data_IF_766402361154
#
_entry.id   IF_766402361154
#
_cell.length_a   1.000
_cell.length_b   1.000
_cell.length_c   1.000
_cell.angle_alpha   90.00
_cell.angle_beta   90.00
_cell.angle_gamma   90.00
#
_symmetry.space_group_name_H-M   'P 1'
#
loop_
_entity.id
_entity.type
_entity.pdbx_description
1 polymer ?
#
# COMPACT_ATOMS: atom_id res chain seq x y z
N UNK A 1 -8.82 -7.72 -16.98
CA UNK A 1 -7.75 -6.24 -17.16
C UNK A 1 -6.70 -7.61 -17.99
N UNK A 2 -6.11 -8.20 -18.18
CA UNK A 2 -5.32 -8.52 -19.04
C UNK A 2 -6.28 -8.86 -20.64
N UNK A 3 -7.54 -8.84 -20.82
CA UNK A 3 -8.11 -8.61 -22.25
C UNK A 3 -8.30 -7.34 -22.41
N UNK A 4 -7.97 -6.38 -21.73
CA UNK A 4 -8.26 -4.98 -21.86
C UNK A 4 -7.04 -4.63 -22.75
N UNK A 5 -5.81 -5.35 -22.59
CA UNK A 5 -4.31 -5.24 -23.51
C UNK A 5 -3.61 -3.82 -23.30
N UNK A 6 -3.68 -3.64 -22.53
CA UNK A 6 -3.41 -1.93 -22.02
C UNK A 6 -2.71 -1.73 -20.45
N UNK A 7 -1.54 -2.43 -20.79
CA UNK A 7 -0.75 -2.41 -18.89
C UNK A 7 0.11 -1.12 -18.82
N UNK A 8 0.09 -0.35 -19.59
CA UNK A 8 0.06 1.37 -19.16
C UNK A 8 -1.31 1.94 -18.38
N UNK A 9 -2.20 1.08 -18.02
CA UNK A 9 -2.93 1.35 -16.99
C UNK A 9 -3.34 1.05 -15.50
N UNK A 10 -2.27 -0.17 -15.80
CA UNK A 10 -2.19 -0.78 -14.57
C UNK A 10 -2.32 -0.41 -13.13
N UNK A 11 -1.09 0.72 -13.54
CA UNK A 11 -0.74 1.22 -12.23
C UNK A 11 -2.38 2.13 -11.88
N UNK A 12 -3.18 2.66 -12.83
CA UNK A 12 -4.15 3.07 -12.39
C UNK A 12 -4.81 2.10 -11.56
N UNK A 13 -4.91 0.96 -12.22
CA UNK A 13 -6.00 -0.29 -11.73
C UNK A 13 -5.81 -0.16 -10.75
N UNK A 14 -4.60 -1.05 -10.00
CA UNK A 14 -4.19 -0.72 -8.55
C UNK A 14 -5.01 0.92 -7.64
N UNK A 15 -4.30 1.96 -7.98
CA UNK A 15 -4.73 3.08 -7.31
C UNK A 15 -6.60 2.98 -6.69
N UNK A 16 -7.09 2.28 -7.99
CA UNK A 16 -8.80 2.74 -8.39
C UNK A 16 -9.08 1.87 -7.49
N UNK A 17 -8.54 0.68 -7.35
CA UNK A 17 -9.52 -1.03 -6.48
C UNK A 17 -9.17 -0.58 -4.74
N UNK A 18 -7.91 0.34 -4.68
CA UNK A 18 -7.81 0.60 -3.17
C UNK A 18 -8.62 2.14 -3.00
N UNK A 19 -8.70 2.77 -3.73
CA UNK A 19 -9.81 3.64 -3.55
C UNK A 19 -11.39 3.44 -3.59
N UNK A 20 -11.49 2.15 -4.39
CA UNK A 20 -12.39 1.47 -4.39
C UNK A 20 -13.48 1.07 -2.92
N UNK A 21 -11.90 -0.29 -2.83
CA UNK A 21 -12.22 -0.61 -1.86
C UNK A 21 -12.09 0.36 -0.17
N UNK A 22 -11.51 0.91 -0.07
CA UNK A 22 -11.77 2.11 0.81
C UNK A 22 -12.73 2.83 1.24
N UNK A 23 -13.54 3.07 0.27
CA UNK A 23 -15.14 4.04 0.50
C UNK A 23 -16.07 3.08 0.80
N UNK A 24 -15.86 1.58 0.85
CA UNK A 24 -17.08 1.00 1.14
C UNK A 24 -16.93 1.04 2.57
N UNK A 25 -18.31 0.66 3.16
CA UNK A 25 -19.09 0.36 4.63
C UNK A 25 -19.49 -0.93 4.83
N UNK A 26 -18.40 -1.96 5.47
CA UNK A 26 -17.46 -1.62 5.88
C UNK A 26 -15.95 -1.52 4.55
N UNK A 27 -14.96 -1.04 5.05
CA UNK A 27 -13.91 -1.20 4.30
C UNK A 27 -13.25 -2.20 3.75
N UNK A 28 -12.95 -3.08 2.19
CA UNK A 28 -12.79 -3.96 1.83
C UNK A 28 -11.46 -3.76 1.73
N UNK A 29 -10.35 -3.56 3.02
CA UNK A 29 -9.04 -4.02 2.91
C UNK A 29 -8.44 -5.25 2.62
N UNK A 30 -8.96 -6.70 3.22
CA UNK A 30 -8.65 -7.67 3.14
C UNK A 30 -9.02 -8.26 1.43
N UNK A 31 -10.01 -7.80 0.90
CA UNK A 31 -10.06 -8.40 -0.49
C UNK A 31 -9.30 -7.37 -1.89
N UNK A 32 -9.25 -6.45 -1.00
CA UNK A 32 -8.41 -5.68 -2.18
C UNK A 32 -6.69 -5.85 -2.20
N UNK A 33 -6.59 -6.29 -0.74
CA UNK A 33 -5.21 -7.03 -0.70
C UNK A 33 -4.57 -8.08 -1.17
N UNK A 34 -5.67 -9.13 -0.90
CA UNK A 34 -5.70 -10.55 -1.99
C UNK A 34 -5.66 -10.21 -3.55
N UNK A 35 -6.79 -9.42 -3.70
CA UNK A 35 -7.08 -9.08 -5.23
C UNK A 35 -5.30 -8.80 -5.66
N UNK A 36 -4.78 -7.81 -5.06
CA UNK A 36 -3.54 -7.24 -5.82
C UNK A 36 -2.57 -8.29 -5.47
N UNK A 37 -2.38 -8.77 -4.42
CA UNK A 37 -1.74 -10.46 -4.69
C UNK A 37 -1.70 -11.40 -5.18
N UNK A 38 -3.11 -11.75 -5.90
CA UNK A 38 -3.41 -13.08 -6.89
C UNK A 38 -2.86 -12.08 -8.08
N UNK A 39 -2.80 -11.07 -8.54
CA UNK A 39 -2.69 -10.57 -9.72
C UNK A 39 -1.03 -10.22 -9.91
N UNK A 40 -0.25 -10.16 -8.83
CA UNK A 40 0.95 -9.92 -8.64
C UNK A 40 1.36 -11.62 -8.72
N UNK A 41 0.88 -12.48 -7.83
CA UNK A 41 1.13 -14.07 -8.34
C UNK A 41 0.95 -14.46 -9.73
N UNK A 42 0.16 -14.21 -10.38
CA UNK A 42 -0.52 -14.66 -11.73
C UNK A 42 0.28 -13.35 -13.15
N UNK A 43 1.30 -12.63 -12.39
CA UNK A 43 2.47 -11.87 -13.43
C UNK A 43 1.21 -10.75 -14.31
N UNK A 44 0.44 -10.81 -13.61
CA UNK A 44 -0.66 -9.40 -14.44
C UNK A 44 -0.21 -8.05 -14.15
N UNK A 45 0.06 -8.00 -12.74
CA UNK A 45 0.79 -6.37 -12.57
C UNK A 45 1.83 -6.93 -12.41
N UNK A 46 3.17 -6.19 -12.59
CA UNK A 46 4.69 -5.98 -11.92
C UNK A 46 4.55 -5.30 -10.49
N UNK A 47 5.48 -5.71 -9.81
CA UNK A 47 5.52 -4.61 -8.88
C UNK A 47 6.53 -3.25 -8.87
N UNK A 48 6.24 -2.97 -9.98
CA UNK A 48 6.18 -1.21 -10.36
C UNK A 48 5.17 -1.47 -10.83
N UNK A 49 4.29 -1.81 -11.05
CA UNK A 49 2.31 -1.31 -11.65
C UNK A 49 2.15 -1.77 -10.24
N UNK A 50 2.08 -2.22 -8.84
CA UNK A 50 1.69 -1.56 -7.97
C UNK A 50 2.13 -0.25 -6.93
N UNK A 51 3.58 -0.65 -6.70
CA UNK A 51 4.41 0.44 -5.92
C UNK A 51 4.09 1.78 -6.78
N UNK A 52 3.72 1.61 -8.26
CA UNK A 52 3.33 2.93 -9.06
C UNK A 52 2.04 3.30 -8.27
N UNK A 53 0.73 2.46 -8.21
CA UNK A 53 -0.78 2.74 -7.97
C UNK A 53 -0.54 2.95 -6.48
N UNK A 54 0.39 2.84 -5.53
CA UNK A 54 0.29 2.78 -4.06
C UNK A 54 0.64 4.00 -4.08
N UNK A 55 1.94 4.59 -4.90
CA UNK A 55 2.19 6.14 -4.71
C UNK A 55 1.53 6.85 -5.24
N UNK A 56 0.21 6.88 -6.21
CA UNK A 56 -1.04 7.94 -6.60
C UNK A 56 -2.24 7.46 -5.60
N UNK A 57 -1.97 6.71 -5.09
CA UNK A 57 -3.05 6.84 -4.28
C UNK A 57 -2.67 7.59 -3.03
N UNK A 58 -1.23 7.20 -2.44
CA UNK A 58 -0.60 8.25 -1.41
C UNK A 58 -0.69 9.71 -1.72
N UNK A 59 -0.83 9.81 -2.64
CA UNK A 59 -0.30 11.30 -3.17
C UNK A 59 -2.13 11.78 -3.18
N UNK A 60 -3.09 11.31 -2.67
CA UNK A 60 -4.56 11.87 -2.74
C UNK A 60 -4.78 11.75 -1.23
N UNK A 61 -4.32 10.92 -0.02
CA UNK A 61 -4.38 10.54 0.72
C UNK A 61 -4.94 11.46 1.70
N UNK A 62 -4.40 13.08 1.76
CA UNK A 62 -4.83 14.09 2.44
C UNK A 62 -6.24 14.86 2.41
N UNK A 63 -6.89 14.59 0.88
CA UNK A 63 -8.30 14.87 0.85
C UNK A 63 -8.69 13.68 0.88
N UNK A 64 -8.46 12.48 0.55
CA UNK A 64 -9.99 11.09 1.11
C UNK A 64 -9.79 11.29 2.19
N UNK A 65 -8.64 11.51 3.55
CA UNK A 65 -9.38 11.05 4.48
C UNK A 65 -9.87 12.59 5.39
N UNK A 66 -9.96 13.53 4.64
CA UNK A 66 -11.01 14.51 5.03
C UNK A 66 -12.58 13.56 5.35
N UNK A 67 -13.07 13.04 4.17
CA UNK A 67 -13.90 12.62 3.88
C UNK A 67 -14.07 10.91 4.97
N UNK A 68 -12.82 10.17 4.92
CA UNK A 68 -13.01 8.77 4.81
C UNK A 68 -11.49 8.75 6.33
N UNK A 69 -11.79 9.10 7.66
CA UNK A 69 -10.51 9.62 8.50
C UNK A 69 -10.01 8.30 8.70
N UNK A 70 -10.70 7.06 8.26
CA UNK A 70 -9.91 5.72 8.40
C UNK A 70 -9.22 5.42 7.15
N UNK A 71 -9.27 5.76 6.25
CA UNK A 71 -8.91 5.46 4.72
C UNK A 71 -6.86 5.69 4.91
N UNK A 72 -6.07 6.22 5.71
CA UNK A 72 -4.47 5.99 6.36
C UNK A 72 -4.27 5.00 6.72
N UNK A 73 -5.18 4.17 7.96
CA UNK A 73 -5.17 3.37 8.94
C UNK A 73 -4.96 2.19 7.89
N UNK A 74 -6.45 2.33 7.01
CA UNK A 74 -6.94 1.06 6.50
C UNK A 74 -5.50 0.88 4.93
N UNK A 75 -4.98 1.70 4.17
CA UNK A 75 -4.10 2.09 3.28
C UNK A 75 -2.92 1.35 3.82
N UNK A 76 -2.24 1.63 4.88
CA UNK A 76 -0.76 0.63 5.82
C UNK A 76 -1.57 -0.67 6.07
N UNK A 77 -2.60 -1.10 6.60
CA UNK A 77 -2.80 -2.37 6.46
C UNK A 77 -2.98 -3.11 4.92
N UNK A 78 -2.98 -2.37 3.94
CA UNK A 78 -2.83 -2.88 2.32
C UNK A 78 -1.36 -2.86 1.93
N UNK A 79 -0.56 -1.64 2.48
CA UNK A 79 0.42 -1.80 2.08
C UNK A 79 1.19 -3.36 2.95
N UNK A 80 1.02 -3.15 4.20
CA UNK A 80 1.91 -4.13 4.89
C UNK A 80 1.88 -5.66 4.43
N UNK A 81 0.32 -5.92 4.07
CA UNK A 81 -0.17 -7.17 3.49
C UNK A 81 0.82 -7.19 1.89
N UNK A 82 0.66 -6.40 1.13
CA UNK A 82 1.65 -6.02 -0.37
C UNK A 82 2.72 -6.33 0.24
N UNK A 83 3.49 -5.99 0.92
CA UNK A 83 4.93 -5.91 1.40
C UNK A 83 5.20 -7.49 1.75
N UNK A 84 4.29 -7.93 2.54
CA UNK A 84 4.17 -9.79 2.95
C UNK A 84 3.97 -10.42 1.17
N UNK A 85 3.58 -10.07 0.38
CA UNK A 85 3.45 -10.70 -0.87
C UNK A 85 4.63 -10.44 -1.74
N UNK A 86 5.54 -9.48 -1.17
CA UNK A 86 6.51 -9.30 -2.15
C UNK A 86 6.26 -8.45 -3.40
N UNK A 87 4.73 -8.05 -2.89
CA UNK A 87 4.71 -6.56 -4.46
C UNK A 87 5.07 -5.32 -4.21
N UNK A 88 5.59 -4.61 -2.80
CA UNK A 88 5.99 -3.92 -2.97
C UNK A 88 7.06 -3.88 -1.65
N UNK A 89 7.87 -3.46 -1.37
CA UNK A 89 8.90 -2.95 -0.07
C UNK A 89 8.94 -2.02 0.89
N UNK A 90 9.94 -1.46 1.65
CA UNK A 90 9.76 -0.50 2.93
C UNK A 90 10.39 1.15 1.98
N UNK A 91 10.85 0.41 1.32
CA UNK A 91 11.44 1.67 -0.07
C UNK A 91 10.70 2.42 -0.69
N UNK A 92 9.55 1.59 -1.10
CA UNK A 92 8.45 2.21 -1.71
C UNK A 92 7.20 2.36 -0.49
N UNK A 93 7.37 2.46 0.57
CA UNK A 93 6.67 2.52 1.29
C UNK A 93 7.31 4.32 1.69
N UNK A 94 8.63 4.48 2.27
CA UNK A 94 9.28 5.58 2.37
C UNK A 94 8.66 6.40 1.09
N UNK A 95 8.77 6.16 0.01
CA UNK A 95 8.16 7.57 -0.99
C UNK A 95 6.72 7.42 -1.17
N UNK A 96 6.14 6.84 -0.74
CA UNK A 96 4.73 6.95 -0.21
C UNK A 96 4.15 8.18 0.80
N UNK A 97 5.10 7.68 1.75
CA UNK A 97 4.87 8.60 3.05
C UNK A 97 5.27 10.26 2.43
N UNK A 98 6.37 10.18 1.62
CA UNK A 98 7.03 11.43 1.16
C UNK A 98 5.82 12.17 -0.04
N UNK A 99 4.72 11.23 -0.45
CA UNK A 99 4.14 11.57 -1.17
C UNK A 99 2.37 11.86 -0.68
N UNK A 100 2.40 11.77 0.98
CA UNK A 100 1.48 12.57 1.86
C UNK A 100 1.94 13.80 2.47
N UNK A 101 1.11 14.84 2.00
CA UNK A 101 1.54 16.27 2.45
C UNK A 101 1.64 16.10 4.33
N UNK A 102 0.38 16.06 5.07
CA UNK A 102 0.12 16.16 5.97
C UNK A 102 1.14 14.40 7.06
N UNK A 103 1.62 15.18 8.04
CA UNK A 103 2.79 14.32 9.05
C UNK A 103 1.40 13.91 10.03
N UNK A 104 0.28 14.19 10.06
CA UNK A 104 -1.19 13.50 10.84
C UNK A 104 -1.48 12.46 9.82
N UNK A 105 -1.15 12.02 8.83
CA UNK A 105 -1.58 10.70 8.26
C UNK A 105 -0.48 9.89 7.65
N UNK A 106 0.75 10.36 7.78
CA UNK A 106 1.91 9.17 8.01
C UNK A 106 1.90 8.12 8.71
N UNK A 107 1.61 9.05 10.28
CA UNK A 107 1.84 7.49 10.96
C UNK A 107 0.89 6.69 11.39
N UNK A 108 -0.26 6.65 11.20
CA UNK A 108 -1.50 5.94 10.81
C UNK A 108 -1.38 4.86 9.51
N UNK A 109 -0.80 5.27 8.83
CA UNK A 109 -0.22 4.93 7.34
C UNK A 109 1.27 3.37 7.87
N UNK A 110 2.55 4.18 8.21
CA UNK A 110 3.51 3.23 8.85
C UNK A 110 3.06 2.62 9.75
N UNK A 111 2.37 2.87 11.05
CA UNK A 111 2.61 1.98 12.28
C UNK A 111 1.48 0.92 11.58
N UNK A 112 -0.18 0.95 10.39
CA UNK A 112 -0.82 -0.45 10.27
C UNK A 112 0.28 -1.30 9.04
N UNK A 113 0.72 -0.51 8.41
CA UNK A 113 1.95 -1.42 8.08
C UNK A 113 2.83 -2.28 8.61
N UNK A 114 3.35 -1.64 9.75
CA UNK A 114 4.45 -2.20 10.49
C UNK A 114 3.64 -3.63 11.35
N UNK A 115 2.46 -3.14 11.80
CA UNK A 115 1.62 -4.11 12.25
C UNK A 115 1.24 -5.43 11.70
N UNK A 116 1.01 -4.81 10.35
CA UNK A 116 0.62 -6.65 9.36
C UNK A 116 1.66 -7.09 9.20
N UNK A 117 3.13 -6.93 9.00
CA UNK A 117 4.43 -7.22 8.74
C UNK A 117 4.36 -7.97 9.69
N UNK A 118 4.92 -7.75 11.04
CA UNK A 118 4.77 -7.76 12.52
C UNK A 118 4.41 -9.03 13.07
N UNK A 119 3.14 -8.63 12.44
CA UNK A 119 2.09 -10.09 13.19
C UNK A 119 2.07 -11.44 12.30
N UNK A 120 3.07 -11.54 11.20
CA UNK A 120 3.68 -12.18 10.46
C UNK A 120 4.68 -13.26 10.32
N UNK A 121 4.54 -14.60 10.46
CA UNK A 121 5.78 -15.13 10.93
C UNK A 121 6.64 -14.87 9.49
N UNK A 122 6.80 -14.78 8.38
CA UNK A 122 7.35 -14.06 7.81
C UNK A 122 8.09 -13.04 7.91
N UNK A 123 7.23 -12.18 8.53
CA UNK A 123 7.49 -10.39 8.69
C UNK A 123 8.86 -10.78 9.23
N UNK A 124 9.32 -11.06 10.42
CA UNK A 124 10.61 -10.93 10.74
C UNK A 124 11.93 -10.74 10.16
N UNK A 125 12.04 -11.40 8.58
CA UNK A 125 13.11 -11.68 7.98
C UNK A 125 12.93 -10.59 7.25
N UNK A 126 11.57 -9.84 6.57
CA UNK A 126 11.48 -9.02 5.67
C UNK A 126 11.90 -7.65 6.53
N UNK A 127 11.86 -7.02 8.04
CA UNK A 127 11.98 -6.07 8.69
C UNK A 127 13.34 -6.01 8.88
N UNK A 128 13.71 -7.28 9.22
CA UNK A 128 15.80 -7.45 9.97
C UNK A 128 16.35 -7.05 7.68
N UNK A 129 15.61 -7.70 7.01
CA UNK A 129 16.34 -7.19 5.48
C UNK A 129 16.34 -6.13 4.98
N UNK A 130 15.19 -4.99 5.49
CA UNK A 130 14.83 -3.94 5.09
C UNK A 130 15.13 -3.01 6.04
N UNK A 131 16.11 -3.23 7.38
CA UNK A 131 15.97 -2.45 8.63
C UNK A 131 16.18 -0.81 7.98
N UNK A 132 16.88 -0.68 7.25
CA UNK A 132 17.36 0.49 6.78
C UNK A 132 16.20 1.38 6.32
N UNK A 133 15.44 0.94 5.44
CA UNK A 133 14.49 1.41 4.83
C UNK A 133 13.67 1.89 5.75
N UNK A 134 13.32 1.03 7.16
CA UNK A 134 12.39 1.03 7.65
C UNK A 134 12.93 1.94 8.71
N UNK A 135 13.64 2.10 9.09
CA UNK A 135 14.47 3.65 9.68
C UNK A 135 13.72 4.85 8.84
N UNK A 136 14.11 4.83 7.66
CA UNK A 136 13.95 6.00 7.17
C UNK A 136 12.38 6.51 6.61
N UNK A 137 11.49 5.48 7.21
CA UNK A 137 10.48 5.52 6.63
C UNK A 137 10.01 6.03 8.37
N UNK A 138 10.71 6.00 9.71
CA UNK A 138 10.51 6.25 10.69
C UNK A 138 10.91 7.85 10.85
N UNK A 139 11.70 8.14 9.88
CA UNK A 139 12.72 9.84 9.98
C UNK A 139 11.56 10.49 9.27
N UNK A 140 9.98 10.12 9.07
CA UNK A 140 9.20 10.70 7.97
C UNK A 140 8.12 11.01 8.49
N UNK A 141 8.00 10.08 10.14
CA UNK A 141 7.10 10.59 10.53
C UNK A 141 6.38 11.51 11.41
#
# INVERSE_FOLDING_TARGET
VEELKSPSYHSEIVKEAINLGLDKNPPCVDPVAKLLEYLLAKKVFSARDVGTGCLLYGSMIDDIAIDLPKAPNNFGEIMGKVILAGGVNFSVLKEVLKKVEDEIFRTPIFDAAMTAVSSSPSGQGILEAQAVDVEACRGLL
#
